data_IF_051522146634
#
_entry.id   IF_051522146634
#
_cell.length_a   1.000
_cell.length_b   1.000
_cell.length_c   1.000
_cell.angle_alpha   90.00
_cell.angle_beta   90.00
_cell.angle_gamma   90.00
#
_symmetry.space_group_name_H-M   'P 1'
#
loop_
_entity.id
_entity.type
_entity.pdbx_description
1 polymer ?
#
# COMPACT_ATOMS: atom_id res chain seq x y z
N UNK A 1 -5.67 -3.59 -42.71
CA UNK A 1 -5.35 -4.45 -41.55
C UNK A 1 -6.26 -3.89 -39.71
N UNK A 2 -6.09 -2.48 -39.38
CA UNK A 2 -6.44 -2.20 -38.32
C UNK A 2 -7.76 -2.26 -38.01
N UNK A 3 -8.48 -1.37 -39.22
CA UNK A 3 -10.30 -1.90 -38.81
C UNK A 3 -10.96 -3.13 -38.87
N UNK A 4 -9.78 -4.43 -39.68
CA UNK A 4 -10.41 -5.90 -40.25
C UNK A 4 -10.29 -6.06 -38.36
N UNK A 5 -9.42 -5.99 -37.67
CA UNK A 5 -9.03 -6.92 -36.45
C UNK A 5 -10.37 -5.76 -35.22
N UNK A 6 -10.36 -4.68 -35.01
CA UNK A 6 -11.03 -3.76 -34.79
C UNK A 6 -12.64 -4.65 -35.46
N UNK A 7 -13.01 -4.65 -36.54
CA UNK A 7 -14.40 -5.22 -36.37
C UNK A 7 -14.81 -6.72 -36.12
N UNK A 8 -13.66 -7.58 -36.21
CA UNK A 8 -13.54 -9.01 -35.65
C UNK A 8 -13.63 -8.94 -33.85
N UNK A 9 -13.07 -8.00 -33.31
CA UNK A 9 -13.20 -8.18 -31.95
C UNK A 9 -14.51 -7.33 -31.65
N UNK A 10 -15.33 -6.47 -32.70
CA UNK A 10 -16.67 -6.03 -32.19
C UNK A 10 -17.74 -7.31 -32.79
N UNK A 11 -17.16 -7.95 -33.83
CA UNK A 11 -18.70 -9.39 -34.01
C UNK A 11 -18.24 -10.54 -33.04
N UNK A 12 -16.95 -10.50 -32.46
CA UNK A 12 -16.75 -11.53 -31.35
C UNK A 12 -17.39 -10.99 -29.98
N UNK A 13 -17.29 -9.73 -29.39
CA UNK A 13 -18.57 -9.05 -28.47
C UNK A 13 -19.88 -9.64 -29.22
N UNK A 14 -20.48 -8.74 -30.16
CA UNK A 14 -21.03 -9.27 -30.70
C UNK A 14 -21.87 -10.72 -30.86
N UNK A 15 -21.13 -11.80 -31.21
CA UNK A 15 -21.61 -13.32 -31.76
C UNK A 15 -22.05 -13.29 -30.13
N UNK A 16 -21.57 -13.24 -29.10
CA UNK A 16 -21.44 -13.79 -27.49
C UNK A 16 -23.20 -13.19 -27.52
N UNK A 17 -23.35 -11.76 -27.63
CA UNK A 17 -24.59 -11.29 -27.18
C UNK A 17 -25.81 -12.06 -28.15
N UNK A 18 -25.23 -12.15 -29.31
CA UNK A 18 -26.41 -13.64 -30.03
C UNK A 18 -26.28 -14.59 -29.80
N UNK A 19 -25.50 -15.19 -29.29
CA UNK A 19 -25.44 -16.50 -28.61
C UNK A 19 -26.45 -16.82 -27.45
N UNK A 20 -26.75 -15.44 -26.81
CA UNK A 20 -27.39 -15.85 -25.49
C UNK A 20 -29.09 -15.57 -25.95
N UNK A 21 -29.51 -15.05 -27.06
CA UNK A 21 -31.08 -14.36 -27.23
C UNK A 21 -31.97 -15.95 -28.17
N UNK A 22 -30.89 -17.34 -28.09
CA UNK A 22 -32.06 -18.48 -27.96
C UNK A 22 -31.85 -19.40 -27.01
N UNK A 23 -31.92 -18.89 -26.47
CA UNK A 23 -31.71 -19.72 -24.47
C UNK A 23 -32.90 -19.55 -23.49
N UNK A 24 -33.88 -19.78 -23.60
CA UNK A 24 -34.74 -20.39 -22.59
C UNK A 24 -35.72 -18.86 -22.15
N UNK A 25 -37.48 -19.09 -22.25
CA UNK A 25 -37.62 -18.04 -21.33
C UNK A 25 -38.01 -18.25 -20.15
N UNK A 26 -38.44 -17.39 -19.14
CA UNK A 26 -38.70 -17.44 -18.03
C UNK A 26 -37.89 -17.28 -16.82
N UNK A 27 -37.24 -16.46 -16.06
CA UNK A 27 -37.09 -15.51 -14.70
C UNK A 27 -36.25 -14.63 -14.75
N UNK A 28 -37.25 -13.54 -13.80
CA UNK A 28 -36.02 -12.51 -14.01
C UNK A 28 -34.94 -12.68 -12.93
N UNK A 29 -33.94 -12.58 -13.80
CA UNK A 29 -32.55 -12.21 -12.97
C UNK A 29 -31.66 -11.08 -13.74
N UNK A 30 -31.11 -10.80 -12.63
CA UNK A 30 -30.67 -9.56 -12.96
C UNK A 30 -29.07 -9.48 -14.17
N UNK A 31 -29.31 -8.50 -15.11
CA UNK A 31 -28.55 -8.16 -16.40
C UNK A 31 -27.02 -7.15 -15.66
N UNK A 32 -26.19 -8.29 -15.13
CA UNK A 32 -24.91 -8.11 -14.91
C UNK A 32 -23.75 -9.34 -14.25
N UNK A 33 -24.33 -10.58 -14.72
CA UNK A 33 -23.47 -11.43 -14.06
C UNK A 33 -22.57 -12.27 -15.05
N UNK A 34 -21.66 -11.73 -15.72
CA UNK A 34 -20.31 -12.05 -16.63
C UNK A 34 -19.09 -12.45 -15.75
N UNK A 35 -18.86 -13.31 -15.43
CA UNK A 35 -17.79 -14.18 -14.31
C UNK A 35 -16.31 -13.53 -14.93
N UNK A 36 -16.30 -12.35 -14.77
CA UNK A 36 -15.01 -11.71 -15.09
C UNK A 36 -13.89 -12.54 -14.97
N UNK A 37 -13.72 -13.24 -13.40
CA UNK A 37 -12.63 -14.30 -13.91
C UNK A 37 -12.43 -15.06 -14.75
N UNK A 38 -13.43 -15.69 -15.34
CA UNK A 38 -13.64 -17.05 -16.17
C UNK A 38 -12.95 -16.02 -17.85
N UNK A 39 -13.70 -14.22 -18.05
CA UNK A 39 -13.48 -13.66 -18.73
C UNK A 39 -11.72 -13.43 -19.32
N UNK A 40 -10.85 -13.12 -17.79
CA UNK A 40 -9.78 -12.82 -17.73
C UNK A 40 -9.11 -13.74 -18.00
N UNK A 41 -9.23 -15.01 -17.17
CA UNK A 41 -8.55 -16.43 -17.31
C UNK A 41 -8.31 -17.00 -18.91
N UNK A 42 -9.79 -16.85 -19.73
CA UNK A 42 -9.50 -17.15 -21.28
C UNK A 42 -8.99 -16.08 -22.10
N UNK A 43 -8.90 -14.97 -21.95
CA UNK A 43 -8.51 -14.07 -22.53
C UNK A 43 -7.12 -13.96 -21.84
N UNK A 44 -6.14 -14.17 -20.99
CA UNK A 44 -4.99 -14.30 -20.06
C UNK A 44 -4.44 -15.60 -20.45
N UNK A 45 -5.16 -16.77 -21.19
CA UNK A 45 -4.61 -17.84 -21.64
C UNK A 45 -4.82 -17.95 -23.13
N UNK A 46 -5.78 -17.47 -23.41
CA UNK A 46 -5.25 -17.20 -25.18
C UNK A 46 -4.42 -16.15 -25.35
N UNK A 47 -4.06 -15.53 -24.40
CA UNK A 47 -2.63 -14.77 -24.40
C UNK A 47 -1.35 -15.55 -24.54
N UNK A 48 -1.47 -16.81 -24.03
CA UNK A 48 -0.22 -17.38 -23.72
C UNK A 48 0.44 -17.93 -25.26
N UNK A 49 -0.56 -18.18 -26.09
CA UNK A 49 0.08 -18.26 -27.79
C UNK A 49 0.16 -17.35 -28.24
N UNK A 50 0.09 -15.30 -27.49
CA UNK A 50 0.66 -14.52 -27.52
C UNK A 50 1.77 -13.90 -27.81
N UNK A 51 2.81 -14.66 -27.39
CA UNK A 51 4.04 -14.23 -26.86
C UNK A 51 5.15 -13.38 -28.23
N UNK A 52 4.73 -13.48 -29.02
CA UNK A 52 4.88 -13.61 -30.99
C UNK A 52 4.52 -12.50 -30.84
N UNK A 53 2.95 -11.80 -30.56
CA UNK A 53 2.41 -10.55 -31.16
C UNK A 53 2.51 -10.11 -29.79
N UNK A 54 2.87 -10.08 -28.69
CA UNK A 54 3.30 -9.02 -27.74
C UNK A 54 4.10 -7.93 -28.00
N UNK A 55 5.30 -8.35 -28.73
CA UNK A 55 6.64 -8.16 -29.47
C UNK A 55 5.96 -6.70 -30.91
N UNK A 56 4.66 -7.01 -31.21
CA UNK A 56 4.00 -6.39 -31.96
C UNK A 56 3.10 -4.95 -31.71
N UNK A 57 2.40 -5.21 -30.66
CA UNK A 57 1.34 -4.47 -30.29
C UNK A 57 1.77 -3.99 -28.91
N UNK A 58 2.86 -3.63 -28.49
CA UNK A 58 3.07 -2.99 -26.80
C UNK A 58 2.46 -2.79 -25.95
N UNK A 59 1.78 -4.12 -25.41
CA UNK A 59 0.48 -3.96 -24.94
C UNK A 59 1.00 -3.02 -23.23
N UNK A 60 2.07 -3.51 -23.02
CA UNK A 60 2.59 -2.93 -21.65
C UNK A 60 2.54 -1.02 -21.64
N UNK A 61 2.28 -0.86 -22.82
CA UNK A 61 2.00 0.90 -22.91
C UNK A 61 0.86 1.10 -22.68
N UNK A 62 -0.55 -0.01 -22.91
CA UNK A 62 -1.81 0.19 -23.06
C UNK A 62 -2.29 -0.01 -21.72
N UNK A 63 -1.95 -0.77 -20.90
CA UNK A 63 -2.22 -0.64 -19.22
C UNK A 63 -1.37 -0.24 -18.44
N UNK A 64 0.05 0.08 -18.52
CA UNK A 64 0.68 1.01 -17.63
C UNK A 64 1.52 2.20 -18.04
N UNK A 65 1.48 3.39 -17.78
CA UNK A 65 2.08 4.52 -18.00
C UNK A 65 3.97 4.47 -17.26
N UNK A 66 4.33 5.26 -18.03
CA UNK A 66 5.92 5.43 -17.63
C UNK A 66 6.27 5.23 -15.93
N UNK A 67 7.03 4.62 -15.48
CA UNK A 67 7.44 3.75 -14.44
C UNK A 67 8.23 5.39 -13.72
N UNK A 68 9.13 5.61 -12.57
CA UNK A 68 10.08 6.07 -12.60
C UNK A 68 11.45 5.37 -12.71
N UNK A 69 11.58 5.38 -14.26
CA UNK A 69 12.54 4.78 -14.60
C UNK A 69 14.36 4.48 -14.44
N UNK A 70 14.20 6.16 -14.19
CA UNK A 70 15.98 6.42 -13.67
C UNK A 70 16.33 5.56 -12.42
N UNK A 71 17.72 4.45 -12.28
CA UNK A 71 17.60 4.10 -11.23
C UNK A 71 18.81 4.24 -11.37
N UNK A 72 20.02 4.05 -10.38
CA UNK A 72 21.30 4.05 -10.12
C UNK A 72 21.36 2.66 -8.83
N UNK A 73 22.61 1.99 -9.19
CA UNK A 73 22.87 0.81 -8.20
C UNK A 73 23.12 0.89 -7.15
N UNK A 74 22.73 0.23 -6.03
CA UNK A 74 22.56 0.72 -4.65
C UNK A 74 22.95 -0.48 -3.75
N UNK A 75 24.39 -0.26 -3.22
CA UNK A 75 24.74 -1.60 -2.03
C UNK A 75 24.02 -2.08 -0.60
N UNK A 76 23.48 -3.13 -0.68
CA UNK A 76 22.67 -3.78 0.43
C UNK A 76 23.62 -5.01 0.39
N UNK A 77 24.11 -5.06 1.71
CA UNK A 77 24.60 -6.00 2.46
C UNK A 77 23.30 -7.49 3.02
N UNK A 78 24.03 -8.45 2.86
CA UNK A 78 22.82 -9.60 3.08
C UNK A 78 22.43 -9.52 4.69
N UNK A 79 22.77 -8.77 5.74
CA UNK A 79 22.50 -8.73 6.95
C UNK A 79 21.42 -6.84 7.01
N UNK A 80 21.38 -6.61 6.41
CA UNK A 80 20.95 -5.39 5.93
C UNK A 80 18.96 -5.89 4.77
N UNK A 81 19.52 -6.69 3.74
CA UNK A 81 18.82 -7.48 3.06
C UNK A 81 17.78 -8.79 3.75
N UNK A 82 18.40 -9.12 5.11
CA UNK A 82 17.54 -9.82 5.94
C UNK A 82 17.10 -9.27 7.31
N UNK A 83 17.16 -7.41 7.31
CA UNK A 83 16.50 -6.86 7.60
C UNK A 83 15.11 -6.88 7.13
N UNK A 84 15.30 -6.42 5.86
CA UNK A 84 14.15 -6.24 5.15
C UNK A 84 13.62 -7.74 5.03
N UNK A 85 14.11 -8.78 4.64
CA UNK A 85 13.22 -9.87 4.51
C UNK A 85 12.43 -9.96 6.39
N UNK A 86 12.54 -9.79 7.18
CA UNK A 86 12.08 -10.02 8.67
C UNK A 86 11.18 -9.40 9.33
N UNK A 87 11.43 -7.62 7.95
CA UNK A 87 10.23 -6.70 8.29
C UNK A 87 9.22 -6.67 7.48
N UNK A 88 9.39 -7.49 5.95
CA UNK A 88 8.57 -7.86 5.03
C UNK A 88 7.48 -8.79 5.28
N UNK A 89 8.14 -9.91 6.38
CA UNK A 89 7.38 -10.90 6.71
C UNK A 89 6.59 -11.04 8.26
N UNK A 90 7.02 -9.52 8.62
CA UNK A 90 6.03 -9.00 9.89
C UNK A 90 4.92 -7.95 9.29
N UNK A 91 5.14 -7.84 7.76
CA UNK A 91 4.62 -6.45 7.33
C UNK A 91 3.10 -7.68 6.65
N UNK A 92 3.45 -8.84 6.03
CA UNK A 92 2.66 -10.36 5.51
C UNK A 92 2.25 -10.54 6.98
N UNK A 93 2.29 -10.74 8.05
CA UNK A 93 1.61 -10.98 9.45
C UNK A 93 0.17 -10.52 9.53
N UNK A 94 0.47 -9.17 9.33
CA UNK A 94 -0.46 -8.01 9.44
C UNK A 94 -2.16 -8.32 8.81
N UNK A 95 -1.81 -9.41 7.75
CA UNK A 95 -2.85 -9.19 7.30
C UNK A 95 -3.54 -10.71 7.57
N UNK A 96 -2.95 -11.68 8.35
CA UNK A 96 -3.57 -12.38 9.15
C UNK A 96 -4.53 -12.26 10.77
N UNK A 97 -4.19 -10.66 11.28
CA UNK A 97 -4.79 -10.12 12.21
C UNK A 97 -6.26 -10.38 11.81
N UNK A 98 -6.93 -10.90 12.74
CA UNK A 98 -8.32 -11.38 11.98
C UNK A 98 -9.35 -9.82 13.03
N UNK A 99 -10.70 -9.47 12.31
CA UNK A 99 -11.20 -9.06 13.06
C UNK A 99 -11.49 -9.27 14.15
N UNK A 100 -11.36 -8.09 15.63
CA UNK A 100 -11.20 -8.49 16.44
C UNK A 100 -13.48 -8.97 17.05
N UNK A 101 -14.25 -9.58 17.20
CA UNK A 101 -15.06 -9.66 16.88
C UNK A 101 -15.74 -9.68 18.15
N UNK A 102 -15.44 -9.03 18.95
CA UNK A 102 -16.21 -8.65 20.46
C UNK A 102 -17.76 -8.13 19.95
N UNK A 103 -18.71 -9.08 19.80
CA UNK A 103 -19.97 -8.66 19.85
C UNK A 103 -20.92 -7.35 20.34
N UNK A 104 -20.35 -7.67 21.90
CA UNK A 104 -20.37 -6.65 22.68
C UNK A 104 -20.31 -5.04 22.56
N UNK A 105 -18.63 -5.28 22.09
CA UNK A 105 -17.90 -4.05 21.98
C UNK A 105 -18.18 -3.65 20.90
N UNK A 106 -18.89 -3.98 19.73
CA UNK A 106 -19.67 -3.36 18.58
C UNK A 106 -20.85 -3.03 19.07
N UNK A 107 -21.33 -3.29 19.65
CA UNK A 107 -23.20 -2.48 20.35
C UNK A 107 -22.90 -1.75 20.86
N UNK A 108 -21.78 -2.07 21.61
CA UNK A 108 -21.58 -0.33 22.48
C UNK A 108 -20.55 0.78 22.24
N UNK A 109 -19.74 0.11 20.60
CA UNK A 109 -19.20 1.03 20.13
C UNK A 109 -20.34 1.77 19.02
N UNK A 110 -21.35 0.76 18.43
CA UNK A 110 -22.50 1.18 17.36
C UNK A 110 -22.88 2.28 18.11
N UNK A 111 -23.69 1.98 19.71
CA UNK A 111 -24.08 3.22 20.55
C UNK A 111 -23.56 4.00 20.80
N UNK A 112 -22.17 3.90 20.99
CA UNK A 112 -20.68 5.39 21.40
C UNK A 112 -21.17 5.99 20.09
N UNK A 113 -20.94 5.55 19.22
CA UNK A 113 -20.81 6.69 17.65
C UNK A 113 -22.10 6.85 17.37
N UNK A 114 -23.67 6.14 17.52
CA UNK A 114 -24.96 6.98 17.51
C UNK A 114 -25.56 8.14 18.41
N UNK A 115 -24.59 8.29 19.93
CA UNK A 115 -24.36 9.13 20.90
C UNK A 115 -23.13 9.89 20.64
N UNK A 116 -22.29 9.97 20.54
CA UNK A 116 -21.12 10.64 19.44
C UNK A 116 -22.10 11.72 18.25
N UNK A 117 -22.75 10.79 17.71
CA UNK A 117 -23.49 11.46 16.42
C UNK A 117 -24.35 12.70 16.80
N UNK A 118 -24.93 12.43 17.93
CA UNK A 118 -25.82 13.20 18.87
C UNK A 118 -25.77 14.53 19.55
N UNK A 119 -25.00 14.38 20.12
CA UNK A 119 -24.32 14.86 21.16
C UNK A 119 -23.14 16.13 20.72
N UNK A 120 -22.39 16.09 20.05
CA UNK A 120 -21.38 17.36 19.39
C UNK A 120 -20.73 16.88 17.53
N UNK A 121 -21.83 15.93 17.07
CA UNK A 121 -20.77 15.12 15.91
C UNK A 121 -19.19 14.79 15.94
N UNK A 122 -19.62 14.62 17.34
CA UNK A 122 -17.86 13.16 17.57
C UNK A 122 -16.90 14.20 18.03
N UNK A 123 -16.22 14.21 19.65
CA UNK A 123 -16.54 13.66 20.78
C UNK A 123 -16.36 12.63 21.95
N UNK A 124 -14.59 12.48 22.02
CA UNK A 124 -13.80 11.39 22.46
C UNK A 124 -13.54 10.86 23.32
N UNK A 125 -13.38 9.29 23.69
CA UNK A 125 -12.83 8.72 24.19
C UNK A 125 -12.98 8.35 26.11
N UNK A 126 -11.49 7.82 26.90
CA UNK A 126 -12.11 6.52 27.47
C UNK A 126 -11.31 6.68 28.96
N UNK A 127 -11.42 5.58 29.33
CA UNK A 127 -10.74 5.35 31.14
C UNK A 127 -9.59 4.31 31.15
N UNK A 128 -8.61 4.17 32.09
CA UNK A 128 -7.46 3.69 32.70
C UNK A 128 -7.86 2.06 32.71
N UNK A 129 -7.18 0.98 33.07
CA UNK A 129 -5.45 1.23 32.96
C UNK A 129 -4.60 0.21 33.62
N UNK A 130 -3.52 -0.59 33.71
CA UNK A 130 -2.68 -0.77 35.10
C UNK A 130 -1.38 -0.81 34.63
N UNK A 131 -0.37 -0.49 35.95
CA UNK A 131 1.00 -0.29 35.85
C UNK A 131 1.36 -1.76 35.30
N UNK A 132 2.78 -2.04 35.11
CA UNK A 132 3.74 -3.02 35.43
C UNK A 132 5.35 -2.44 35.13
N UNK A 133 6.16 -3.48 35.95
CA UNK A 133 7.48 -3.00 36.30
C UNK A 133 8.69 -3.36 35.36
N UNK A 134 9.42 -3.19 34.97
CA UNK A 134 11.01 -3.02 34.82
C UNK A 134 11.31 -4.30 34.53
N UNK A 135 11.75 -4.43 33.32
CA UNK A 135 13.13 -5.24 32.65
C UNK A 135 12.78 -6.85 33.05
N UNK A 136 12.27 -7.45 32.28
CA UNK A 136 13.07 -8.84 31.66
C UNK A 136 12.56 -8.90 30.17
N UNK A 137 13.19 -9.25 29.29
CA UNK A 137 13.67 -9.74 27.93
C UNK A 137 12.54 -9.94 27.14
N UNK A 138 11.43 -9.36 27.12
CA UNK A 138 10.13 -10.19 26.58
C UNK A 138 10.13 -10.14 25.12
N UNK A 139 10.50 -11.27 24.16
CA UNK A 139 9.63 -11.16 22.83
C UNK A 139 8.55 -11.02 22.47
N UNK A 140 7.48 -9.91 22.46
CA UNK A 140 6.66 -9.88 22.37
C UNK A 140 5.75 -9.63 21.06
N UNK A 141 5.05 -10.33 20.10
CA UNK A 141 4.50 -10.08 19.87
C UNK A 141 2.84 -9.55 20.47
N UNK A 142 2.37 -8.27 19.50
CA UNK A 142 1.13 -8.14 20.24
C UNK A 142 0.77 -7.53 18.98
N UNK A 143 -0.99 -8.29 18.60
CA UNK A 143 -2.01 -7.50 17.28
C UNK A 143 -2.55 -6.67 17.77
N UNK A 144 -2.94 -5.52 17.52
CA UNK A 144 -3.95 -4.90 17.59
C UNK A 144 -5.12 -4.73 16.59
N UNK A 145 -6.24 -4.10 16.67
CA UNK A 145 -7.46 -3.43 16.21
C UNK A 145 -7.91 -2.24 16.91
N UNK A 146 -8.09 -1.21 15.96
CA UNK A 146 -8.39 -0.09 16.22
C UNK A 146 -9.29 0.55 15.24
N UNK A 147 -10.42 0.67 15.10
CA UNK A 147 -11.36 1.53 13.96
C UNK A 147 -11.07 1.20 12.85
N UNK A 148 -10.93 0.07 12.50
CA UNK A 148 -10.96 -1.10 11.31
C UNK A 148 -8.96 -0.93 10.91
N UNK A 149 -8.35 -0.16 11.52
CA UNK A 149 -6.96 -0.10 11.60
C UNK A 149 -6.26 -1.63 12.43
N UNK A 150 -5.64 -2.54 11.49
CA UNK A 150 -4.87 -3.28 11.96
C UNK A 150 -3.26 -3.38 12.42
N UNK A 151 -2.61 -3.70 13.05
CA UNK A 151 -1.59 -4.09 12.94
C UNK A 151 -1.45 -5.14 13.71
N UNK A 152 0.69 -5.08 14.17
CA UNK A 152 1.36 -6.07 14.77
C UNK A 152 2.37 -4.97 15.67
N UNK A 153 2.22 -5.02 16.97
CA UNK A 153 3.39 -4.69 17.88
C UNK A 153 4.32 -5.37 17.96
N UNK A 154 5.42 -5.51 17.93
CA UNK A 154 6.92 -6.65 18.30
C UNK A 154 8.07 -5.57 18.33
N UNK A 155 8.72 -6.67 20.35
CA UNK A 155 9.42 -6.22 21.09
C UNK A 155 10.37 -7.00 20.68
N UNK A 156 12.10 -6.75 20.53
CA UNK A 156 12.73 -7.21 20.78
C UNK A 156 14.27 -6.57 21.24
N UNK A 157 15.02 -7.05 22.54
CA UNK A 157 15.83 -6.24 23.25
C UNK A 157 14.91 -4.60 23.91
N UNK A 158 15.91 -3.49 23.04
CA UNK A 158 15.51 -1.95 22.99
C UNK A 158 15.00 -1.53 21.56
N UNK A 159 14.38 -2.29 20.82
CA UNK A 159 13.96 -2.16 19.75
C UNK A 159 11.91 -2.58 19.41
N UNK A 160 10.86 -2.04 19.07
CA UNK A 160 9.52 -2.07 18.78
C UNK A 160 9.83 -1.26 17.71
N UNK A 161 8.71 -2.61 16.68
CA UNK A 161 8.29 -2.37 15.35
C UNK A 161 6.96 -2.36 15.25
N UNK A 162 6.45 -1.51 14.99
CA UNK A 162 5.04 -1.47 15.00
C UNK A 162 4.85 -1.39 13.52
N UNK A 163 4.16 -2.65 13.01
CA UNK A 163 3.57 -3.04 11.26
C UNK A 163 2.12 -2.95 10.90
N UNK A 164 2.23 -1.75 10.47
CA UNK A 164 0.54 -1.54 10.28
C UNK A 164 0.27 -2.25 8.85
N UNK A 165 -1.38 -2.94 8.87
CA UNK A 165 -1.80 -3.29 8.00
C UNK A 165 -2.20 -2.57 6.94
N UNK A 166 -1.72 -3.22 5.31
CA UNK A 166 -2.05 -2.72 3.78
C UNK A 166 -3.15 -3.03 3.86
N UNK A 167 -3.92 -2.75 2.82
CA UNK A 167 -5.10 -3.28 1.98
C UNK A 167 -5.54 -4.45 1.79
N UNK A 168 -6.56 -5.00 2.11
CA UNK A 168 -6.63 -6.27 1.83
C UNK A 168 -7.14 -6.46 0.68
N UNK A 169 -6.85 -7.48 -0.22
CA UNK A 169 -7.38 -7.86 -1.70
C UNK A 169 -8.33 -7.58 -1.81
N UNK A 170 -9.52 -6.53 -1.93
CA UNK A 170 -10.53 -6.59 -2.38
C UNK A 170 -11.19 -7.46 -3.65
N UNK A 171 -11.01 -8.88 -3.96
CA UNK A 171 -10.92 -9.91 -4.96
C UNK A 171 -12.47 -9.56 -5.09
N UNK A 172 -13.57 -9.46 -6.11
CA UNK A 172 -14.82 -9.64 -6.59
C UNK A 172 -15.84 -9.29 -5.58
N UNK A 173 -15.54 -8.20 -5.28
CA UNK A 173 -16.64 -7.48 -4.30
C UNK A 173 -17.01 -8.28 -2.72
N UNK A 174 -16.22 -9.09 -2.92
CA UNK A 174 -16.28 -9.92 -1.41
C UNK A 174 -15.29 -9.57 -0.24
N UNK A 175 -16.29 -8.48 0.27
CA UNK A 175 -15.18 -7.43 1.75
C UNK A 175 -15.72 -7.69 3.07
N UNK A 176 -14.92 -7.66 3.99
CA UNK A 176 -15.51 -6.93 5.28
C UNK A 176 -15.50 -6.08 5.37
N UNK A 177 -16.03 -5.14 6.35
CA UNK A 177 -15.96 -3.63 6.77
C UNK A 177 -14.91 -3.04 6.21
N UNK A 178 -13.72 -4.04 7.00
CA UNK A 178 -12.14 -2.91 6.71
C UNK A 178 -11.57 -2.96 5.84
N UNK A 179 -12.36 -3.94 4.35
CA UNK A 179 -11.70 -3.78 2.97
C UNK A 179 -12.33 -2.62 2.53
N UNK A 180 -13.42 -2.24 2.86
CA UNK A 180 -14.33 -1.13 2.48
C UNK A 180 -13.50 -0.07 3.04
N UNK A 181 -12.85 0.12 4.02
CA UNK A 181 -12.26 1.19 4.78
C UNK A 181 -10.90 1.38 4.18
N UNK A 182 -10.34 0.16 4.08
CA UNK A 182 -9.25 0.32 3.42
C UNK A 182 -9.37 1.32 1.77
N UNK A 183 -10.20 0.90 1.18
CA UNK A 183 -10.84 0.97 -0.22
C UNK A 183 -10.81 2.88 -0.21
N UNK A 184 -11.83 3.19 0.73
CA UNK A 184 -11.79 4.78 1.20
C UNK A 184 -10.29 5.39 1.64
N UNK A 185 -9.68 5.05 2.15
CA UNK A 185 -8.43 5.34 2.49
C UNK A 185 -7.69 5.93 1.20
N UNK A 186 -7.47 4.28 0.56
CA UNK A 186 -6.76 4.26 -0.70
C UNK A 186 -7.08 5.60 -1.84
N UNK A 187 -8.31 5.35 -2.15
CA UNK A 187 -8.60 6.15 -2.64
C UNK A 187 -9.10 8.33 -2.54
N UNK A 188 -8.63 8.06 -1.36
CA UNK A 188 -8.11 9.31 -0.87
C UNK A 188 -6.49 9.81 -0.48
N UNK A 189 -5.76 9.05 -0.12
CA UNK A 189 -4.33 8.69 0.26
C UNK A 189 -3.33 9.54 -0.99
N UNK A 190 -4.09 8.46 -2.05
CA UNK A 190 -3.22 8.34 -3.68
C UNK A 190 -3.82 9.09 -4.57
N UNK A 191 -5.18 9.68 -4.50
CA UNK A 191 -5.15 10.81 -5.37
C UNK A 191 -4.39 12.23 -5.58
N UNK A 192 -4.42 12.86 -6.66
CA UNK A 192 -3.87 13.69 -7.35
C UNK A 192 -4.60 14.57 -6.49
N UNK A 193 -5.82 14.80 -6.62
CA UNK A 193 -6.81 15.89 -6.19
C UNK A 193 -7.17 16.06 -4.57
N UNK A 194 -5.97 15.34 -3.55
CA UNK A 194 -6.36 15.07 -2.22
C UNK A 194 -6.13 16.81 -1.84
N UNK A 195 -6.78 17.31 -0.69
CA UNK A 195 -7.05 18.42 0.04
C UNK A 195 -6.85 18.37 1.15
N UNK A 196 -6.69 19.33 1.72
CA UNK A 196 -6.29 19.59 3.48
C UNK A 196 -7.44 19.36 3.94
N UNK A 197 -8.71 19.74 3.23
CA UNK A 197 -10.18 18.98 4.45
C UNK A 197 -10.17 17.36 4.01
N UNK A 198 -9.71 16.70 2.56
CA UNK A 198 -9.70 15.13 2.15
C UNK A 198 -8.73 14.49 3.49
N UNK A 199 -7.45 15.14 3.58
CA UNK A 199 -6.84 14.73 4.30
C UNK A 199 -7.14 14.34 5.38
N UNK A 200 -8.28 15.12 6.94
CA UNK A 200 -9.25 14.73 7.55
C UNK A 200 -9.91 13.53 7.39
N UNK A 201 -10.08 13.13 6.80
CA UNK A 201 -10.75 11.82 6.42
C UNK A 201 -10.15 10.47 5.83
N UNK A 202 -8.34 10.84 6.16
CA UNK A 202 -7.63 9.77 6.63
C UNK A 202 -7.43 8.83 8.20
N UNK A 203 -8.86 9.00 8.25
CA UNK A 203 -8.86 8.36 9.87
C UNK A 203 -7.78 7.57 10.38
N UNK A 204 -7.29 6.38 9.78
CA UNK A 204 -6.42 5.58 10.22
C UNK A 204 -5.12 6.03 10.22
N UNK A 205 -4.80 7.56 9.97
CA UNK A 205 -3.05 8.30 10.25
C UNK A 205 -3.77 8.39 11.60
N UNK A 206 -4.68 8.71 12.25
CA UNK A 206 -5.36 9.04 13.76
C UNK A 206 -4.84 8.13 14.90
N UNK A 207 -5.52 7.31 14.03
CA UNK A 207 -5.28 6.04 14.92
C UNK A 207 -4.06 5.69 15.10
N UNK A 208 -3.22 5.54 14.26
CA UNK A 208 -2.04 4.81 13.83
C UNK A 208 -0.88 6.08 15.16
N UNK A 209 -1.44 7.29 14.92
CA UNK A 209 -0.94 8.20 15.60
C UNK A 209 -0.94 8.18 17.23
N UNK A 210 -1.54 7.38 17.65
CA UNK A 210 -2.16 7.14 18.76
C UNK A 210 -1.76 5.82 19.46
N UNK A 211 -1.78 4.93 18.63
CA UNK A 211 -1.02 3.50 18.49
C UNK A 211 0.64 3.65 18.96
N UNK A 212 0.66 4.46 18.09
CA UNK A 212 2.40 4.89 17.88
C UNK A 212 2.54 5.74 19.91
N UNK A 213 1.65 6.38 20.03
CA UNK A 213 1.78 6.70 21.45
C UNK A 213 1.92 6.41 22.20
N UNK A 214 1.27 5.11 22.42
CA UNK A 214 1.31 4.25 23.32
C UNK A 214 2.00 3.31 23.60
N UNK A 215 3.09 2.62 22.19
CA UNK A 215 3.81 2.46 22.57
C UNK A 215 5.03 2.60 22.80
N UNK A 216 4.87 4.38 22.30
CA UNK A 216 6.59 5.35 22.92
C UNK A 216 6.01 5.40 24.22
N UNK A 217 5.04 5.55 25.11
CA UNK A 217 4.55 5.75 26.46
C UNK A 217 4.88 4.34 27.37
N UNK A 218 4.84 3.22 26.48
CA UNK A 218 5.04 1.88 27.26
C UNK A 218 6.35 1.44 27.34
N UNK A 219 6.94 1.76 26.24
CA UNK A 219 8.78 1.41 25.56
C UNK A 219 9.00 2.80 25.62
N UNK A 220 9.51 3.90 26.46
CA UNK A 220 9.63 5.51 26.23
C UNK A 220 11.71 5.04 25.86
N UNK A 221 12.18 3.83 26.37
CA UNK A 221 13.56 4.03 26.35
C UNK A 221 13.87 2.81 24.69
N UNK A 222 13.04 2.79 24.01
CA UNK A 222 13.06 1.91 23.30
C UNK A 222 13.21 2.80 21.46
N UNK A 223 14.38 2.17 20.68
CA UNK A 223 14.07 2.54 19.05
C UNK A 223 13.04 2.00 18.64
N UNK A 224 11.87 2.87 18.29
CA UNK A 224 10.72 2.79 17.14
C UNK A 224 11.47 2.57 15.76
N UNK A 225 10.64 1.25 15.09
CA UNK A 225 11.00 1.16 13.57
C UNK A 225 9.39 0.86 13.40
N UNK A 226 8.96 1.60 12.01
CA UNK A 226 7.63 1.69 11.94
C UNK A 226 7.84 1.14 10.15
N UNK A 227 7.16 -0.29 10.28
CA UNK A 227 6.95 -0.76 9.01
C UNK A 227 5.38 -0.92 8.63
N UNK A 228 5.06 -1.83 7.03
CA UNK A 228 3.48 -2.20 6.68
C UNK A 228 4.42 -2.50 5.23
N UNK A 229 2.50 -2.67 4.94
CA UNK A 229 3.11 -2.88 3.31
C UNK A 229 1.86 -2.27 2.53
N UNK A 230 2.05 -1.83 1.25
CA UNK A 230 0.95 -1.20 0.02
C UNK A 230 0.41 0.49 1.07
N UNK A 231 -0.62 0.61 1.43
CA UNK A 231 -1.65 1.10 2.69
C UNK A 231 -0.96 1.46 3.85
N UNK A 232 -0.84 0.04 4.35
CA UNK A 232 0.09 0.50 6.23
C UNK A 232 1.56 0.65 5.83
N UNK A 233 2.64 0.35 4.89
CA UNK A 233 3.73 1.44 4.75
C UNK A 233 3.26 2.97 4.45
N UNK A 234 2.51 3.28 3.92
CA UNK A 234 1.81 4.56 4.02
C UNK A 234 1.74 5.25 5.38
N UNK A 235 1.12 4.69 5.72
CA UNK A 235 0.80 4.72 7.08
C UNK A 235 2.10 4.89 8.09
N UNK A 236 2.47 4.22 8.17
CA UNK A 236 4.03 4.26 8.57
C UNK A 236 5.23 5.18 8.29
N UNK A 237 5.13 5.60 7.06
CA UNK A 237 6.32 6.62 6.92
C UNK A 237 5.50 7.83 7.11
N UNK A 238 3.55 7.99 7.19
CA UNK A 238 3.17 9.36 7.94
C UNK A 238 3.44 9.20 9.12
N UNK A 239 3.32 8.57 9.92
CA UNK A 239 3.19 8.52 11.45
C UNK A 239 4.75 8.72 11.50
N UNK A 240 6.04 8.00 11.18
CA UNK A 240 7.65 8.16 10.77
C UNK A 240 7.88 9.76 10.64
N UNK A 241 7.22 10.52 9.52
CA UNK A 241 7.13 11.86 9.48
C UNK A 241 7.22 12.77 11.07
N UNK A 242 5.65 12.77 11.49
CA UNK A 242 5.09 13.29 12.28
C UNK A 242 5.92 13.15 13.56
N UNK A 243 6.41 11.94 13.68
CA UNK A 243 7.34 11.62 15.10
C UNK A 243 8.72 11.39 15.00
N UNK A 244 9.62 11.89 13.51
CA UNK A 244 11.08 11.84 13.10
C UNK A 244 11.43 10.60 13.15
N UNK A 245 10.48 9.13 13.65
CA UNK A 245 11.28 7.69 14.21
C UNK A 245 11.66 6.92 12.46
N UNK A 246 12.11 5.99 12.56
CA UNK A 246 12.78 5.20 11.56
C UNK A 246 11.54 4.37 10.68
N UNK A 247 11.66 4.63 9.55
CA UNK A 247 10.33 3.92 8.82
C UNK A 247 11.14 2.64 7.67
N UNK A 248 10.95 1.84 7.33
CA UNK A 248 11.07 0.52 6.16
C UNK A 248 9.15 0.24 5.99
N UNK A 249 9.25 0.93 4.24
CA UNK A 249 7.76 0.55 4.24
C UNK A 249 7.76 -0.32 2.92
N UNK A 250 7.01 -1.58 2.84
CA UNK A 250 6.78 -2.24 1.32
C UNK A 250 5.99 -1.92 0.25
N UNK A 251 6.57 -1.88 -0.53
CA UNK A 251 5.40 -1.89 -1.71
C UNK A 251 4.45 -0.16 -1.47
N UNK A 252 5.31 0.55 -1.39
CA UNK A 252 4.04 2.14 -0.78
C UNK A 252 3.85 2.68 -2.27
N UNK A 253 2.14 2.99 -2.44
CA UNK A 253 1.70 3.73 -3.63
C UNK A 253 2.23 4.93 -3.01
N UNK A 254 3.03 5.66 -4.36
CA UNK A 254 4.01 6.97 -3.78
C UNK A 254 2.70 7.84 -2.60
N UNK A 255 4.07 8.60 -1.61
CA UNK A 255 3.24 8.73 -0.81
C UNK A 255 3.26 10.52 -0.13
N UNK A 256 4.14 11.13 -1.08
CA UNK A 256 4.74 12.35 -0.86
C UNK A 256 3.37 13.45 -0.82
N UNK A 257 2.22 13.23 -1.79
CA UNK A 257 1.03 13.95 -1.83
C UNK A 257 0.44 14.17 -0.31
N UNK A 258 0.66 12.40 0.52
CA UNK A 258 -0.20 12.92 1.76
C UNK A 258 0.99 13.57 2.79
N UNK A 259 2.07 13.10 2.93
CA UNK A 259 3.31 14.04 3.72
C UNK A 259 3.36 15.49 3.64
N UNK A 260 3.34 15.36 2.34
CA UNK A 260 3.56 17.10 2.28
C UNK A 260 2.09 17.96 2.64
N UNK A 261 1.40 17.78 3.08
CA UNK A 261 -0.17 17.99 3.36
C UNK A 261 -0.18 18.02 5.28
N UNK A 262 0.38 16.83 5.63
CA UNK A 262 0.48 16.30 7.17
C UNK A 262 1.32 17.97 7.87
N UNK A 263 1.98 18.66 6.73
CA UNK A 263 3.01 20.10 7.00
C UNK A 263 3.78 19.70 8.13
N UNK A 264 4.64 18.48 7.81
CA UNK A 264 5.69 17.91 9.11
C UNK A 264 6.56 18.95 9.57
N UNK A 265 7.18 19.10 10.31
CA UNK A 265 8.34 19.69 10.63
C UNK A 265 9.44 18.93 10.21
N UNK A 266 10.29 19.52 9.27
CA UNK A 266 11.64 19.08 8.73
C UNK A 266 12.40 17.76 10.05
N UNK A 267 12.29 16.78 9.15
CA UNK A 267 12.84 15.65 9.91
C UNK A 267 14.01 16.06 10.03
N UNK A 268 14.84 15.68 11.31
CA UNK A 268 15.64 15.44 11.96
C UNK A 268 16.90 14.80 10.95
N UNK A 269 17.48 15.24 10.27
CA UNK A 269 18.85 13.89 9.84
C UNK A 269 19.82 13.05 10.64
N UNK A 270 20.22 12.14 10.36
CA UNK A 270 20.58 10.67 11.19
C UNK A 270 21.26 11.47 12.65
N UNK A 271 21.12 11.25 13.36
CA UNK A 271 22.01 11.78 14.70
C UNK A 271 23.27 11.08 14.20
N UNK A 272 24.49 11.95 14.37
CA UNK A 272 26.14 11.22 13.83
C UNK A 272 26.50 10.59 15.00
N UNK A 273 25.56 9.83 15.72
CA UNK A 273 25.95 8.86 17.01
C UNK A 273 26.66 7.35 15.98
N UNK A 274 27.43 7.12 16.88
CA UNK A 274 28.05 5.53 15.99
C UNK A 274 27.10 4.74 16.21
N UNK A 275 26.87 4.28 15.06
CA UNK A 275 25.78 3.17 14.65
C UNK A 275 26.41 1.73 15.44
N UNK A 276 25.38 1.38 16.25
CA UNK A 276 25.15 0.28 17.04
C UNK A 276 24.26 -0.66 17.16
N UNK A 277 24.04 -1.05 15.48
CA UNK A 277 23.51 -2.12 14.91
C UNK A 277 23.34 -1.72 13.53
N UNK A 278 22.60 -3.02 12.66
CA UNK A 278 22.10 -3.11 11.22
C UNK A 278 21.01 -2.14 10.77
N UNK A 279 19.90 -1.39 11.83
CA UNK A 279 19.05 -0.69 11.72
C UNK A 279 20.05 0.95 11.41
N UNK A 280 20.84 1.31 12.35
CA UNK A 280 21.84 2.67 12.35
C UNK A 280 22.74 2.41 11.56
N UNK A 281 23.30 1.46 11.24
CA UNK A 281 24.18 1.36 9.85
C UNK A 281 23.27 1.90 8.27
N UNK A 282 21.98 0.58 8.55
CA UNK A 282 21.46 1.35 7.24
C UNK A 282 20.86 2.71 7.16
N UNK A 283 19.78 3.14 8.05
CA UNK A 283 19.97 4.58 7.84
C UNK A 283 21.18 5.56 7.77
N UNK A 284 22.39 5.41 8.53
CA UNK A 284 23.44 6.29 8.47
C UNK A 284 23.88 6.03 6.49
N UNK A 285 23.73 4.90 6.02
CA UNK A 285 24.00 4.92 4.58
C UNK A 285 23.17 5.23 3.87
N UNK A 286 21.80 5.10 4.08
CA UNK A 286 20.65 5.62 3.63
C UNK A 286 20.71 7.13 3.68
N UNK A 287 21.09 7.92 4.06
CA UNK A 287 21.24 9.51 4.87
C UNK A 287 20.12 10.21 5.05
N UNK A 288 18.99 9.34 5.24
CA UNK A 288 17.32 9.50 5.64
C UNK A 288 16.64 8.95 6.71
N UNK A 289 15.35 9.05 7.37
CA UNK A 289 14.97 8.02 8.33
C UNK A 289 13.77 7.22 7.50
N UNK A 290 13.18 7.30 6.20
CA UNK A 290 12.39 6.72 5.71
C UNK A 290 12.90 6.01 4.58
N UNK A 291 12.96 4.94 4.13
CA UNK A 291 13.33 3.94 3.16
C UNK A 291 12.16 3.29 2.98
N UNK A 292 11.70 3.46 1.22
CA UNK A 292 10.71 2.26 0.78
C UNK A 292 11.83 1.08 -0.24
N UNK A 293 11.04 0.14 -0.34
CA UNK A 293 11.37 -1.48 -0.98
C UNK A 293 10.27 -2.16 -1.23
N UNK A 294 10.49 -2.12 -3.01
CA UNK A 294 9.86 -3.04 -3.36
C UNK A 294 10.15 -3.68 -4.71
N UNK A 295 9.79 -4.64 -5.50
CA UNK A 295 9.72 -5.07 -6.80
C UNK A 295 9.92 -4.89 -8.16
N UNK A 296 11.29 -4.08 -8.41
CA UNK A 296 11.54 -3.09 -9.92
C UNK A 296 10.22 -3.17 -10.63
N UNK A 297 9.48 -4.40 -10.89
CA UNK A 297 8.24 -4.29 -11.75
C UNK A 297 6.76 -4.42 -11.01
N UNK A 298 6.49 -4.01 -9.59
CA UNK A 298 5.78 -3.03 -9.10
C UNK A 298 5.02 -2.00 -9.30
N UNK A 299 3.45 -2.26 -10.08
CA UNK A 299 2.92 -1.03 -10.89
C UNK A 299 2.36 -0.15 -10.19
N UNK A 300 1.57 -0.51 -8.39
CA UNK A 300 1.65 0.36 -7.53
C UNK A 300 2.70 1.39 -6.96
N UNK A 301 3.98 0.86 -6.90
CA UNK A 301 5.20 1.20 -6.03
C UNK A 301 5.73 2.46 -7.33
N UNK A 302 5.98 1.94 -8.37
CA UNK A 302 6.41 2.82 -9.40
C UNK A 302 5.43 3.72 -9.94
N UNK A 303 4.39 3.58 -9.35
CA UNK A 303 3.00 4.69 -9.96
C UNK A 303 2.98 4.12 -11.27
N UNK A 304 2.79 2.87 -12.23
CA UNK A 304 2.92 2.70 -13.44
C UNK A 304 1.50 2.85 -13.80
N UNK A 305 0.39 2.50 -12.75
CA UNK A 305 -1.00 1.85 -13.01
C UNK A 305 -1.94 2.42 -14.11
N UNK A 306 -2.42 3.69 -14.23
CA UNK A 306 -3.10 4.08 -14.62
C UNK A 306 -2.43 4.05 -16.19
N UNK A 307 -2.37 3.36 -17.35
CA UNK A 307 -1.96 3.42 -18.50
C UNK A 307 -3.17 4.08 -19.15
N UNK A 308 -3.15 3.93 -20.64
CA UNK A 308 -4.46 4.04 -21.68
C UNK A 308 -5.80 3.40 -21.29
N UNK A 309 -5.59 2.14 -20.62
CA UNK A 309 -6.27 1.28 -19.35
C UNK A 309 -5.95 1.04 -18.31
N UNK A 310 -6.43 2.14 -17.15
CA UNK A 310 -6.43 2.46 -15.94
C UNK A 310 -7.06 1.03 -15.08
N UNK A 311 -5.39 0.07 -14.65
CA UNK A 311 -5.92 -0.92 -14.30
C UNK A 311 -6.25 -1.27 -12.63
N UNK A 312 -5.69 -0.11 -11.88
CA UNK A 312 -6.13 0.47 -10.98
C UNK A 312 -7.41 0.43 -10.62
N UNK A 313 -8.45 1.24 -11.17
CA UNK A 313 -9.27 1.73 -11.00
C UNK A 313 -10.43 0.97 -12.01
N UNK A 314 -9.82 -0.29 -12.59
CA UNK A 314 -10.86 -1.46 -12.47
C UNK A 314 -10.92 -2.21 -11.34
N UNK A 315 -9.81 -2.47 -11.17
CA UNK A 315 -9.64 -3.35 -9.72
C UNK A 315 -10.97 -2.61 -8.48
N UNK A 316 -10.50 -1.38 -8.39
CA UNK A 316 -11.78 -0.12 -7.77
C UNK A 316 -10.79 0.67 -6.99
N UNK A 317 -9.56 0.80 -7.28
CA UNK A 317 -8.53 1.91 -6.46
C UNK A 317 -8.19 3.12 -7.28
N UNK A 318 -8.21 4.05 -7.23
CA UNK A 318 -7.88 5.41 -7.44
C UNK A 318 -6.65 5.92 -7.17
N UNK A 319 -5.54 4.78 -6.99
CA UNK A 319 -4.17 5.42 -6.72
C UNK A 319 -3.38 5.82 -8.20
N UNK A 320 -3.17 7.22 -8.31
CA UNK A 320 -3.03 8.22 -8.95
C UNK A 320 -1.07 8.96 -8.69
N UNK A 321 -0.85 8.76 -7.78
CA UNK A 321 0.96 9.16 -7.15
C UNK A 321 1.25 7.57 -7.61
N UNK A 322 2.83 8.70 -7.56
CA UNK A 322 3.96 7.81 -7.88
C UNK A 322 5.36 8.23 -7.08
N UNK A 323 5.60 9.15 -6.66
CA UNK A 323 6.76 9.68 -5.70
C UNK A 323 6.30 9.48 -4.27
N UNK A 324 7.76 9.17 -3.83
CA UNK A 324 7.99 8.91 -2.28
C UNK A 324 8.08 10.00 -1.80
N UNK A 325 8.26 9.67 -0.13
CA UNK A 325 9.24 10.38 0.81
C UNK A 325 10.77 9.58 1.27
N UNK A 326 11.59 10.56 1.34
CA UNK A 326 12.98 9.51 1.87
C UNK A 326 13.82 9.14 0.89
N UNK A 327 13.91 8.11 0.92
CA UNK A 327 14.50 7.24 -0.67
C UNK A 327 13.81 5.75 -0.64
N UNK A 328 13.69 5.68 -2.10
CA UNK A 328 13.33 4.57 -2.88
C UNK A 328 13.79 4.15 -3.54
N UNK A 329 13.96 2.72 -2.89
CA UNK A 329 14.79 1.40 -3.33
C UNK A 329 14.00 0.40 -4.19
N UNK A 330 14.41 -0.46 -5.02
CA UNK A 330 13.65 -1.50 -5.76
C UNK A 330 14.50 -2.75 -6.05
N UNK A 331 14.22 -3.76 -6.08
CA UNK A 331 14.95 -4.80 -6.47
C UNK A 331 14.31 -5.83 -7.88
N UNK A 332 14.99 -6.18 -8.29
CA UNK A 332 14.75 -7.55 -9.50
C UNK A 332 14.07 -6.61 -10.86
N UNK A 333 14.84 -6.28 -11.47
CA UNK A 333 14.42 -4.64 -12.73
C UNK A 333 13.98 -5.87 -13.78
N UNK A 334 14.87 -7.42 -13.58
CA UNK A 334 14.08 -8.43 -14.81
C UNK A 334 12.63 -8.54 -15.63
N UNK A 335 12.34 -7.70 -16.76
CA UNK A 335 11.06 -8.33 -17.56
C UNK A 335 9.73 -7.95 -17.01
N UNK A 336 9.06 -7.81 -17.55
CA UNK A 336 7.43 -6.65 -17.37
C UNK A 336 7.21 -6.23 -15.98
N UNK A 337 6.49 -5.17 -15.81
CA UNK A 337 5.95 -4.48 -15.22
C UNK A 337 4.52 -5.51 -14.33
N UNK A 338 3.68 -5.87 -13.76
CA UNK A 338 2.74 -6.58 -13.16
C UNK A 338 2.52 -6.70 -12.06
N UNK A 339 0.84 -6.19 -11.56
CA UNK A 339 0.51 -5.62 -10.83
C UNK A 339 0.06 -7.31 -9.30
N UNK A 340 0.78 -8.01 -9.85
CA UNK A 340 1.53 -9.49 -9.31
C UNK A 340 2.70 -9.09 -8.46
N UNK A 341 3.35 -8.26 -8.20
CA UNK A 341 4.62 -7.76 -8.40
C UNK A 341 4.15 -7.04 -6.85
N UNK A 342 3.10 -6.65 -6.88
CA UNK A 342 2.85 -5.55 -5.57
C UNK A 342 2.16 -5.88 -4.30
N UNK A 343 2.45 -8.10 -4.39
CA UNK A 343 1.88 -8.88 -3.60
C UNK A 343 3.26 -8.69 -2.54
N UNK A 344 2.49 -8.69 -1.12
CA UNK A 344 3.92 -8.86 -0.08
C UNK A 344 4.55 -10.26 -0.27
N UNK A 345 3.73 -11.46 -0.58
CA UNK A 345 4.24 -12.06 -0.96
C UNK A 345 5.54 -12.54 -1.95
N UNK A 346 5.47 -12.00 -3.21
CA UNK A 346 6.25 -11.66 -3.88
C UNK A 346 7.44 -11.12 -3.57
N UNK A 347 6.64 -9.68 -2.37
CA UNK A 347 8.22 -9.10 -2.11
C UNK A 347 8.86 -10.21 -0.76
N UNK A 348 8.67 -10.89 -0.30
CA UNK A 348 8.69 -11.92 0.56
C UNK A 348 10.14 -12.87 0.05
N UNK A 349 9.10 -13.94 -1.10
CA UNK A 349 10.10 -14.73 -1.55
C UNK A 349 11.01 -14.69 -2.40
N UNK A 350 11.24 -13.16 -2.81
CA UNK A 350 12.42 -12.61 -3.90
C UNK A 350 13.45 -11.70 -2.16
N UNK A 351 12.89 -11.02 -1.45
CA UNK A 351 13.74 -11.19 -0.15
C UNK A 351 14.69 -12.39 0.33
N UNK A 352 14.36 -13.45 0.17
CA UNK A 352 14.50 -14.82 0.44
C UNK A 352 15.44 -15.30 -0.07
N UNK A 353 16.06 -14.99 -1.16
CA UNK A 353 16.47 -15.25 -2.53
C UNK A 353 18.08 -15.16 -2.03
N UNK A 354 19.45 -15.56 -2.26
CA UNK A 354 20.53 -15.31 -2.08
C UNK A 354 21.31 -14.11 -2.58
N UNK A 355 21.22 -13.65 -4.31
CA UNK A 355 21.59 -13.34 -4.65
C UNK A 355 20.20 -12.52 -5.31
N UNK A 356 20.25 -10.93 -5.09
CA UNK A 356 19.39 -10.19 -4.80
C UNK A 356 20.13 -8.47 -5.16
N UNK A 357 20.10 -7.86 -6.42
CA UNK A 357 20.59 -6.84 -6.95
C UNK A 357 19.56 -5.59 -6.40
N UNK A 358 20.00 -4.65 -5.97
CA UNK A 358 19.34 -3.34 -5.80
C UNK A 358 19.55 -1.88 -6.05
N UNK A 359 18.58 -1.29 -6.48
CA UNK A 359 18.30 -0.14 -7.60
C UNK A 359 17.67 1.02 -6.69
N UNK A 360 18.26 1.87 -6.43
CA UNK A 360 17.98 3.18 -5.72
C UNK A 360 17.53 4.20 -7.17
N UNK A 361 16.10 4.32 -6.85
CA UNK A 361 15.02 5.21 -7.85
C UNK A 361 15.52 6.50 -7.58
N UNK A 362 15.42 7.31 -8.74
CA UNK A 362 15.39 8.83 -8.44
C UNK A 362 13.55 9.29 -8.36
N UNK A 363 13.55 10.05 -7.78
CA UNK A 363 12.81 11.12 -7.27
C UNK A 363 13.15 12.47 -8.02
N UNK A 364 14.05 13.14 -8.53
CA UNK A 364 14.47 14.38 -8.42
C UNK A 364 13.47 15.17 -8.98
N UNK A 365 12.51 14.29 -10.07
CA UNK A 365 11.74 14.99 -10.91
C UNK A 365 10.69 15.43 -10.01
N UNK A 366 9.42 14.98 -9.03
CA UNK A 366 8.96 14.62 -8.65
C UNK A 366 7.95 15.64 -8.23
N UNK A 367 8.69 16.58 -7.63
CA UNK A 367 8.46 18.11 -6.81
C UNK A 367 8.10 19.22 -8.31
N UNK A 368 8.79 18.97 -9.45
CA UNK A 368 8.50 19.16 -10.47
C UNK A 368 7.27 18.72 -11.25
N UNK A 369 7.21 17.50 -11.22
CA UNK A 369 6.09 16.81 -12.01
C UNK A 369 4.81 16.28 -11.23
N UNK A 370 4.86 15.52 -10.78
CA UNK A 370 3.44 14.86 -9.95
C UNK A 370 2.35 15.66 -9.53
N UNK A 371 1.45 14.93 -10.27
CA UNK A 371 -0.18 15.65 -10.42
C UNK A 371 -0.51 16.95 -10.88
N UNK A 372 0.83 17.87 -11.52
CA UNK A 372 -0.04 18.91 -11.82
C UNK A 372 -0.28 18.92 -12.81
N UNK A 373 -1.14 18.39 -13.63
CA UNK A 373 -1.38 18.39 -15.33
C UNK A 373 -2.40 18.80 -15.26
N UNK A 374 -3.57 18.27 -14.11
CA UNK A 374 -4.80 17.89 -13.72
C UNK A 374 -5.46 19.34 -13.33
N UNK A 375 -4.66 20.94 -12.98
CA UNK A 375 -5.11 21.66 -13.35
C UNK A 375 -5.15 22.68 -14.73
N UNK A 376 -4.91 22.16 -15.70
CA UNK A 376 -4.95 22.32 -17.15
C UNK A 376 -6.11 22.14 -17.74
N UNK A 377 -7.09 21.31 -17.16
CA UNK A 377 -8.52 20.72 -17.92
C UNK A 377 -10.05 21.05 -17.14
N UNK A 378 -9.59 21.97 -16.15
CA UNK A 378 -10.78 22.80 -15.77
C UNK A 378 -10.93 24.29 -16.07
N UNK A 379 -10.69 24.84 -17.07
CA UNK A 379 -10.82 25.87 -17.61
C UNK A 379 -10.65 25.64 -18.93
N UNK A 380 -11.46 25.13 -19.73
CA UNK A 380 -11.45 25.65 -21.39
C UNK A 380 -12.50 24.93 -22.03
#
# INVERSE_FOLDING_TARGET
MRTAVLMLFIKAILCIFTAQSSGQAGNNVSFFDINFKSFLNYFLSGLKNLARIGRIFKWDEVFYKEPQNEMTSFAISDTEKMLFYKLALLSQQTYSVEDYYDGKLKKDYEMAVQKYKRANDMEQTPKNGRKFSIFEVFYTKTEFVKNYLKGIIFTVDRTTVIAYKGTSPSLLGYGNSSSSSDKVFDNIAFDCNLSPERVKNLFYLEDARQIYLDVKRRFPNNRIVLTGHSMGAAIASSVGYIYNEYVIGFGTPGDHQIIKRLHPSKQKTHDKKKPSGVIDSLFAKIGHKTVHVSDCRDVIYRGACNGQVDICKISGYDIKTKCHTGVTLCFDNEGSLSLLKHTIYSIVEKLKQEKLSFYKVDESGCGKTECKDKLKGIFK
#
